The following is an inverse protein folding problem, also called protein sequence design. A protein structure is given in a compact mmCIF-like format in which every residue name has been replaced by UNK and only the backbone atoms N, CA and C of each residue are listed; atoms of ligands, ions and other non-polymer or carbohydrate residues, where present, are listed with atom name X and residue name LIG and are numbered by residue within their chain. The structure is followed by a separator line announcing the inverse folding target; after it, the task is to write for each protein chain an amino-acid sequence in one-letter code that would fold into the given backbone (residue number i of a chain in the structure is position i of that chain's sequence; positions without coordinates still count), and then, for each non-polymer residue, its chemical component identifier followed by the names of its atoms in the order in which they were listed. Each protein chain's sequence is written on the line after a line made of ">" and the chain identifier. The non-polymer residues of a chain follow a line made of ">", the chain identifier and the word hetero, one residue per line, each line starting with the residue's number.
data_IF_853001277322
#
_entry.id   IF_853001277322
#
_cell.length_a   1.000
_cell.length_b   1.000
_cell.length_c   1.000
_cell.angle_alpha   90.00
_cell.angle_beta   90.00
_cell.angle_gamma   90.00
#
_symmetry.space_group_name_H-M   'P 1'
#
loop_
_entity.id
_entity.type
_entity.pdbx_description
1 polymer ?
#
# COMPACT_ATOMS: atom_id res chain seq x y z
N UNK A 1 -28.85 -5.73 -2.90
CA UNK A 1 -28.14 -6.86 -2.22
C UNK A 1 -27.06 -5.83 -1.78
N UNK A 2 -26.70 -6.53 -0.52
CA UNK A 2 -25.70 -5.76 0.05
C UNK A 2 -24.07 -5.93 -0.62
N UNK A 3 -23.50 -5.16 -0.84
CA UNK A 3 -22.15 -5.86 -1.39
C UNK A 3 -21.26 -6.75 -0.40
N UNK A 4 -21.05 -7.82 -0.40
CA UNK A 4 -20.07 -8.79 0.68
C UNK A 4 -18.52 -8.84 0.47
N UNK A 5 -17.69 -8.27 1.57
CA UNK A 5 -16.97 -7.36 1.16
C UNK A 5 -15.43 -8.53 1.89
N UNK A 6 -14.64 -9.05 1.82
CA UNK A 6 -13.25 -9.66 2.28
C UNK A 6 -12.81 -8.69 2.93
N UNK A 7 -11.79 -8.38 4.32
CA UNK A 7 -10.76 -7.82 4.33
C UNK A 7 -9.80 -8.60 4.75
N UNK A 8 -8.26 -8.32 3.91
CA UNK A 8 -7.61 -9.27 3.86
C UNK A 8 -6.72 -7.71 4.99
N UNK A 9 -6.19 -8.51 5.91
CA UNK A 9 -5.97 -7.45 6.79
C UNK A 9 -6.92 -6.01 7.78
N UNK A 10 -7.72 -7.19 8.53
CA UNK A 10 -8.77 -6.58 9.14
C UNK A 10 -8.24 -5.32 10.83
N UNK A 11 -7.37 -5.77 10.87
CA UNK A 11 -6.53 -5.45 12.20
C UNK A 11 -5.51 -4.69 12.18
N UNK A 12 -5.20 -3.98 10.66
CA UNK A 12 -4.07 -3.42 10.02
C UNK A 12 -5.27 -1.70 10.37
N UNK A 13 -4.39 -0.70 10.03
CA UNK A 13 -5.16 0.99 10.04
C UNK A 13 -6.21 0.47 9.05
N UNK A 14 -5.90 0.39 7.54
CA UNK A 14 -7.02 0.33 6.51
C UNK A 14 -7.95 -0.35 6.84
N UNK A 15 -7.38 -1.86 7.02
CA UNK A 15 -8.59 -2.55 7.60
C UNK A 15 -9.65 -2.37 8.91
N UNK A 16 -9.16 -1.45 9.85
CA UNK A 16 -10.16 -0.92 11.02
C UNK A 16 -10.79 0.41 9.90
N UNK A 17 -10.15 0.84 9.76
CA UNK A 17 -11.16 2.09 8.59
C UNK A 17 -12.26 1.69 7.73
N UNK A 18 -11.67 0.32 6.98
CA UNK A 18 -12.58 -0.09 6.01
C UNK A 18 -14.19 -0.77 6.96
N UNK A 19 -13.58 -1.19 8.20
CA UNK A 19 -14.87 -1.97 8.55
C UNK A 19 -15.48 -0.47 9.41
N UNK A 20 -14.69 0.76 9.71
CA UNK A 20 -15.66 1.99 10.05
C UNK A 20 -16.24 2.54 8.72
N UNK A 21 -16.60 2.60 7.68
CA UNK A 21 -16.85 2.33 6.36
C UNK A 21 -18.20 1.96 6.55
N UNK A 22 -18.15 0.38 6.50
CA UNK A 22 -18.83 -0.49 6.58
C UNK A 22 -20.41 0.24 7.66
N UNK A 23 -19.54 0.37 9.01
CA UNK A 23 -21.13 0.45 9.87
C UNK A 23 -21.48 1.48 9.57
N UNK A 24 -21.16 2.96 8.80
CA UNK A 24 -21.74 4.06 8.70
C UNK A 24 -22.31 3.14 7.31
N UNK A 25 -22.42 2.54 6.73
CA UNK A 25 -23.36 2.00 5.68
C UNK A 25 -24.06 0.78 5.57
N UNK A 26 -24.66 0.42 6.34
CA UNK A 26 -24.94 -0.91 7.24
C UNK A 26 -25.68 -1.90 5.79
N UNK A 27 -26.57 -0.62 5.24
CA UNK A 27 -27.49 -1.14 3.75
C UNK A 27 -26.82 -1.52 2.82
N UNK A 28 -25.79 -1.01 2.61
CA UNK A 28 -24.91 -1.00 1.27
C UNK A 28 -23.51 -2.14 1.47
N UNK A 29 -23.22 -2.30 2.16
CA UNK A 29 -21.83 -3.62 2.83
C UNK A 29 -22.35 -4.57 4.05
N UNK A 30 -21.54 -5.46 3.59
CA UNK A 30 -21.50 -6.79 4.39
C UNK A 30 -20.05 -7.37 4.63
N UNK A 31 -20.12 -7.53 5.51
CA UNK A 31 -18.56 -8.31 5.66
C UNK A 31 -18.76 -10.04 5.64
N UNK A 32 -18.21 -10.05 4.61
CA UNK A 32 -17.86 -11.38 4.31
C UNK A 32 -16.75 -12.07 5.03
N UNK A 33 -15.82 -11.58 5.11
CA UNK A 33 -14.26 -12.40 5.61
C UNK A 33 -13.47 -11.74 6.40
N UNK A 34 -12.93 -12.00 7.38
CA UNK A 34 -12.08 -10.94 7.95
C UNK A 34 -10.73 -12.02 7.96
N UNK A 35 -9.94 -11.10 8.26
CA UNK A 35 -8.13 -11.79 7.97
C UNK A 35 -7.21 -11.11 8.99
N UNK A 36 -6.39 -11.56 9.91
CA UNK A 36 -5.16 -10.72 10.70
C UNK A 36 -4.35 -11.77 10.38
N UNK A 37 -2.89 -11.15 10.71
CA UNK A 37 -1.84 -12.23 10.91
C UNK A 37 -1.59 -13.10 12.00
N UNK A 38 -1.40 -11.53 13.34
CA UNK A 38 -1.07 -12.31 14.96
C UNK A 38 -2.43 -11.74 15.70
N UNK A 39 -2.86 -10.52 15.80
CA UNK A 39 -3.84 -10.26 16.43
C UNK A 39 -5.37 -10.49 16.83
N UNK A 40 -5.02 -11.76 17.34
CA UNK A 40 -6.20 -12.13 17.85
C UNK A 40 -7.80 -12.11 18.24
N UNK A 41 -7.27 -11.06 19.59
CA UNK A 41 -7.70 -10.62 20.24
C UNK A 41 -8.68 -9.37 19.46
N UNK A 42 -8.05 -8.37 18.63
CA UNK A 42 -9.09 -7.63 18.08
C UNK A 42 -9.37 -8.19 16.77
N UNK A 43 -8.68 -9.16 16.55
CA UNK A 43 -10.22 -9.98 15.15
C UNK A 43 -11.03 -10.76 16.00
N UNK A 44 -11.19 -10.96 17.05
CA UNK A 44 -11.91 -12.15 17.18
C UNK A 44 -13.22 -10.55 18.12
N UNK A 45 -12.73 -9.56 18.38
CA UNK A 45 -13.55 -8.63 19.02
C UNK A 45 -14.45 -8.16 17.52
N UNK A 46 -13.46 -7.99 16.48
CA UNK A 46 -14.42 -7.88 14.95
C UNK A 46 -15.25 -8.63 14.11
N UNK A 47 -15.00 -9.97 14.44
CA UNK A 47 -15.89 -10.98 14.03
C UNK A 47 -16.78 -11.04 15.03
N UNK A 48 -16.95 -10.55 16.50
CA UNK A 48 -18.63 -10.75 17.27
C UNK A 48 -19.11 -9.59 16.72
N UNK A 49 -18.36 -8.32 16.73
CA UNK A 49 -19.20 -6.98 16.29
C UNK A 49 -20.10 -7.18 14.64
N UNK A 50 -18.96 -7.68 13.50
CA UNK A 50 -19.73 -7.74 12.25
C UNK A 50 -20.24 -9.39 11.66
N UNK A 51 -19.94 -10.29 12.70
CA UNK A 51 -20.71 -12.08 12.47
C UNK A 51 -20.14 -12.23 10.55
N UNK A 52 -18.69 -12.06 10.00
CA UNK A 52 -18.79 -12.80 8.96
C UNK A 52 -19.19 -14.28 9.25
N UNK A 53 -18.83 -14.31 7.86
CA UNK A 53 -19.03 -16.06 7.52
C UNK A 53 -17.46 -16.66 8.19
N UNK A 54 -16.41 -15.73 7.45
CA UNK A 54 -15.26 -16.83 7.66
C UNK A 54 -14.09 -15.23 8.55
N UNK A 55 -13.21 -16.31 9.60
CA UNK A 55 -12.37 -15.52 9.72
C UNK A 55 -10.97 -16.42 9.65
N UNK A 56 -9.94 -15.62 9.16
CA UNK A 56 -8.42 -16.66 8.84
C UNK A 56 -7.19 -15.55 9.84
N UNK A 57 -6.35 -16.40 10.77
CA UNK A 57 -5.43 -16.39 11.17
C UNK A 57 -4.22 -16.70 10.74
N UNK A 58 -3.42 -15.80 9.92
CA UNK A 58 -2.29 -16.05 9.46
C UNK A 58 -1.37 -17.04 10.13
N UNK A 59 -0.67 -16.75 11.55
CA UNK A 59 -0.07 -17.12 12.08
C UNK A 59 -0.86 -18.53 12.78
N UNK A 60 -0.23 -19.58 12.10
CA UNK A 60 -0.91 -20.99 12.81
C UNK A 60 -1.09 -21.76 13.99
N UNK A 61 0.15 -21.42 14.74
CA UNK A 61 0.04 -20.40 16.20
C UNK A 61 -1.20 -20.41 17.06
N UNK A 62 -1.64 -20.02 16.40
CA UNK A 62 -2.93 -18.60 17.02
C UNK A 62 -4.22 -19.16 16.65
N UNK A 63 -4.16 -20.63 15.66
CA UNK A 63 -5.63 -21.06 15.08
C UNK A 63 -6.43 -21.50 16.47
N UNK A 64 -5.50 -22.31 17.49
CA UNK A 64 -6.51 -22.46 18.36
C UNK A 64 -6.95 -21.79 19.29
N UNK A 65 -6.36 -20.70 19.95
CA UNK A 65 -6.93 -19.60 20.36
C UNK A 65 -7.76 -18.66 20.03
N UNK A 66 -8.05 -18.69 18.55
CA UNK A 66 -8.93 -17.67 18.14
C UNK A 66 -10.46 -18.88 17.95
N UNK A 67 -10.15 -20.43 17.33
CA UNK A 67 -11.11 -20.67 17.29
C UNK A 67 -12.24 -21.00 18.74
N UNK A 68 -11.22 -21.23 19.72
CA UNK A 68 -11.71 -21.24 21.43
C UNK A 68 -12.07 -19.70 21.28
N UNK A 69 -12.08 -18.58 21.04
CA UNK A 69 -12.05 -17.43 21.41
C UNK A 69 -13.82 -17.10 20.31
N UNK A 70 -13.87 -17.64 19.35
CA UNK A 70 -15.29 -17.75 18.77
C UNK A 70 -15.77 -18.92 18.63
N UNK A 71 -16.18 -19.86 19.83
CA UNK A 71 -16.52 -21.11 19.92
C UNK A 71 -18.08 -21.41 19.54
N UNK A 72 -18.78 -20.07 20.32
CA UNK A 72 -20.09 -19.69 20.88
C UNK A 72 -20.90 -18.96 19.25
N UNK A 73 -19.83 -18.69 18.31
CA UNK A 73 -20.32 -18.32 16.59
C UNK A 73 -20.50 -19.07 15.87
N UNK A 74 -21.54 -19.01 14.73
CA UNK A 74 -21.53 -20.02 13.81
C UNK A 74 -20.24 -19.42 12.65
N UNK A 75 -19.12 -18.90 13.43
CA UNK A 75 -18.18 -18.54 12.01
C UNK A 75 -17.29 -19.70 12.13
N UNK A 76 -16.74 -19.54 10.68
CA UNK A 76 -16.00 -20.63 10.39
C UNK A 76 -14.57 -20.06 10.51
N UNK A 77 -13.54 -20.77 10.99
CA UNK A 77 -12.08 -20.44 11.80
C UNK A 77 -10.89 -21.59 10.83
N UNK A 78 -10.09 -20.38 10.19
CA UNK A 78 -8.90 -20.93 9.58
C UNK A 78 -7.91 -20.27 9.66
N UNK A 79 -7.01 -21.04 9.02
CA UNK A 79 -5.38 -20.44 9.74
C UNK A 79 -4.34 -21.02 8.70
N UNK A 80 -3.16 -20.10 8.23
CA UNK A 80 -2.33 -20.07 7.15
C UNK A 80 -1.92 -19.24 6.36
N UNK A 81 -1.25 -19.32 5.53
CA UNK A 81 -1.06 -18.23 4.29
C UNK A 81 -1.65 -19.17 2.74
N UNK A 82 -1.92 -20.53 3.26
CA UNK A 82 -3.41 -21.06 2.08
C UNK A 82 -4.49 -21.03 2.06
N UNK A 83 -4.99 -20.69 3.29
CA UNK A 83 -6.45 -20.42 4.00
C UNK A 83 -6.09 -18.79 3.60
N UNK A 84 -5.53 -17.78 3.57
CA UNK A 84 -5.42 -16.49 2.89
C UNK A 84 -5.79 -16.28 1.55
N UNK A 85 -5.38 -17.53 1.11
CA UNK A 85 -5.28 -17.37 -0.16
C UNK A 85 -6.88 -18.10 -1.06
N UNK A 86 -7.21 -18.71 -0.49
CA UNK A 86 -8.59 -19.44 -0.43
C UNK A 86 -9.83 -19.14 -0.17
N UNK A 87 -9.88 -17.98 0.76
CA UNK A 87 -10.67 -17.62 1.44
C UNK A 87 -11.27 -16.42 0.19
N UNK A 88 -10.56 -15.35 -0.63
CA UNK A 88 -10.68 -14.73 -1.48
C UNK A 88 -11.38 -15.41 -2.51
N UNK A 89 -11.37 -16.64 -2.77
CA UNK A 89 -12.03 -17.20 -4.04
C UNK A 89 -13.69 -17.91 -3.66
N UNK A 90 -13.91 -17.31 -2.72
CA UNK A 90 -15.64 -17.83 -2.46
C UNK A 90 -16.17 -17.01 -2.87
N UNK A 91 -17.50 -17.97 -3.73
CA UNK A 91 -18.34 -17.47 -4.47
C UNK A 91 -19.42 -15.80 -3.96
N UNK A 92 -19.53 -15.68 -2.91
CA UNK A 92 -20.38 -14.79 -2.33
C UNK A 92 -19.93 -13.54 -2.62
N UNK A 93 -18.41 -13.35 -2.13
CA UNK A 93 -17.45 -12.01 -2.24
C UNK A 93 -17.66 -11.22 -3.08
N UNK A 94 -18.23 -10.14 -3.34
CA UNK A 94 -17.96 -8.90 -4.42
C UNK A 94 -16.90 -8.25 -4.50
N UNK A 95 -16.10 -7.66 -3.72
CA UNK A 95 -14.80 -6.82 -3.18
C UNK A 95 -13.92 -7.48 -2.27
N UNK A 96 -12.55 -7.58 -2.13
CA UNK A 96 -11.83 -8.34 -1.63
C UNK A 96 -10.74 -6.46 -1.87
N UNK A 97 -10.80 -6.32 -0.34
CA UNK A 97 -9.77 -5.33 0.04
C UNK A 97 -8.52 -6.04 0.35
N UNK A 98 -7.41 -5.45 -0.15
CA UNK A 98 -6.29 -5.98 -0.15
C UNK A 98 -5.41 -4.93 1.04
N UNK A 99 -5.38 -5.17 2.33
CA UNK A 99 -4.59 -4.50 3.08
C UNK A 99 -3.40 -4.73 4.06
N UNK A 100 -3.50 -5.69 3.52
CA UNK A 100 -1.94 -6.94 3.88
C UNK A 100 -0.48 -5.57 4.05
N UNK A 101 0.21 -5.79 4.48
CA UNK A 101 1.38 -5.68 4.19
C UNK A 101 2.47 -6.02 3.75
N UNK A 102 3.47 -5.22 2.84
CA UNK A 102 4.50 -5.84 1.86
C UNK A 102 4.24 -6.92 0.60
N UNK A 103 5.23 -8.12 0.49
CA UNK A 103 4.85 -9.16 -0.25
C UNK A 103 3.73 -9.83 -0.20
N UNK A 104 3.39 -10.10 0.90
CA UNK A 104 2.49 -11.44 1.42
C UNK A 104 0.99 -10.89 1.06
N UNK A 105 0.76 -9.88 -0.08
CA UNK A 105 -0.31 -9.33 -0.20
C UNK A 105 -0.73 -10.00 -1.52
N UNK A 106 0.51 -10.50 -2.13
CA UNK A 106 0.59 -10.70 -4.05
C UNK A 106 -0.02 -11.89 -4.34
N UNK A 107 0.35 -12.76 -3.21
CA UNK A 107 -0.65 -14.28 -4.06
C UNK A 107 -1.93 -14.40 -3.65
N UNK A 108 -2.30 -13.92 -2.56
CA UNK A 108 -4.02 -13.73 -2.36
C UNK A 108 -4.77 -12.50 -3.58
N UNK A 109 -4.05 -11.57 -3.81
CA UNK A 109 -4.44 -10.87 -4.90
C UNK A 109 -4.54 -11.77 -6.39
N UNK A 110 -3.37 -12.36 -6.53
CA UNK A 110 -3.24 -12.91 -7.81
C UNK A 110 -4.42 -13.86 -8.02
N UNK A 111 -5.09 -14.99 -6.56
CA UNK A 111 -6.20 -15.61 -6.23
C UNK A 111 -7.61 -14.81 -6.74
N UNK A 112 -7.50 -13.63 -6.01
CA UNK A 112 -8.37 -12.87 -5.71
C UNK A 112 -8.72 -12.65 -7.45
N UNK A 113 -8.38 -11.79 -8.02
CA UNK A 113 -8.24 -11.25 -9.75
C UNK A 113 -8.85 -12.89 -10.40
N UNK A 114 -8.01 -13.90 -10.22
CA UNK A 114 -8.75 -15.08 -11.08
C UNK A 114 -9.87 -15.59 -10.74
N UNK A 115 -10.04 -15.29 -9.54
CA UNK A 115 -11.78 -15.49 -8.93
C UNK A 115 -12.46 -14.54 -9.31
N UNK A 116 -12.23 -13.40 -10.08
CA UNK A 116 -13.13 -12.56 -10.57
C UNK A 116 -13.48 -11.50 -9.39
N UNK A 117 -13.06 -11.43 -8.63
CA UNK A 117 -12.85 -10.25 -7.57
C UNK A 117 -12.78 -8.87 -7.64
N UNK A 118 -13.67 -8.08 -7.66
CA UNK A 118 -13.06 -6.47 -7.45
C UNK A 118 -12.61 -6.35 -6.48
N UNK A 119 -10.98 -5.64 -6.77
CA UNK A 119 -9.95 -5.54 -5.87
C UNK A 119 -9.96 -4.07 -5.88
N UNK A 120 -10.18 -3.71 -4.34
CA UNK A 120 -9.88 -2.65 -3.62
C UNK A 120 -8.65 -2.75 -3.50
N UNK A 121 -7.31 -1.65 -3.72
CA UNK A 121 -5.93 -1.93 -3.69
C UNK A 121 -5.81 -0.96 -2.33
N UNK A 122 -5.20 -1.59 -1.44
CA UNK A 122 -4.50 -0.74 -0.52
C UNK A 122 -3.04 -1.41 -0.55
N UNK A 123 -2.49 -2.54 -0.63
CA UNK A 123 -1.44 -3.06 -0.82
C UNK A 123 -0.88 -2.59 -2.29
N UNK A 124 -0.14 -1.76 -2.18
CA UNK A 124 0.77 -1.24 -3.36
C UNK A 124 1.69 -2.27 -3.29
N UNK A 125 2.51 -2.62 -2.68
CA UNK A 125 3.61 -3.69 -3.08
C UNK A 125 3.43 -4.88 -3.60
N UNK A 126 1.98 -5.21 -4.04
CA UNK A 126 1.41 -6.38 -5.03
C UNK A 126 2.09 -5.46 -6.20
N UNK A 127 1.35 -4.29 -6.83
CA UNK A 127 1.64 -3.84 -7.67
C UNK A 127 3.39 -3.51 -8.36
N UNK A 128 3.95 -2.88 -6.91
CA UNK A 128 5.56 -2.69 -7.20
C UNK A 128 6.06 -4.07 -7.62
N UNK A 129 5.88 -5.02 -6.84
CA UNK A 129 6.29 -6.51 -7.17
C UNK A 129 5.93 -6.77 -8.32
N UNK A 130 4.98 -7.29 -8.97
CA UNK A 130 4.74 -7.87 -10.26
C UNK A 130 3.48 -7.08 -10.85
N UNK A 131 3.77 -5.87 -10.87
CA UNK A 131 2.89 -4.96 -11.68
C UNK A 131 2.30 -5.35 -13.01
N UNK A 132 3.33 -5.91 -13.95
CA UNK A 132 3.29 -6.02 -14.95
C UNK A 132 2.46 -7.53 -14.97
N UNK A 133 2.55 -8.32 -14.33
CA UNK A 133 1.77 -9.58 -14.10
C UNK A 133 0.49 -9.59 -13.54
N UNK A 134 0.31 -8.55 -12.53
CA UNK A 134 -1.04 -8.30 -12.01
C UNK A 134 -2.12 -7.75 -12.97
N UNK A 135 -1.53 -6.01 -13.73
CA UNK A 135 -2.23 -5.83 -14.36
C UNK A 135 -2.53 -6.81 -16.14
N UNK A 136 -1.53 -7.40 -16.58
CA UNK A 136 -1.98 -8.65 -17.68
C UNK A 136 -2.92 -9.09 -16.82
N UNK A 137 -3.01 -10.41 -15.52
CA UNK A 137 -4.04 -11.03 -14.96
C UNK A 137 -5.53 -10.39 -14.89
N UNK A 138 -5.45 -9.42 -14.59
CA UNK A 138 -6.25 -8.05 -14.51
C UNK A 138 -7.28 -7.99 -15.70
N UNK A 139 -6.54 -7.89 -16.56
CA UNK A 139 -7.30 -7.59 -17.89
C UNK A 139 -7.55 -8.70 -17.96
N UNK A 140 -6.98 -10.08 -18.38
CA UNK A 140 -7.28 -11.30 -19.20
C UNK A 140 -8.41 -11.78 -18.21
N UNK A 141 -8.94 -11.84 -16.80
CA UNK A 141 -10.05 -12.29 -15.67
C UNK A 141 -11.24 -11.09 -16.00
N UNK A 142 -10.78 -9.85 -16.80
CA UNK A 142 -11.61 -8.37 -16.64
C UNK A 142 -12.09 -7.80 -15.31
N UNK A 143 -10.71 -7.84 -14.32
CA UNK A 143 -11.17 -7.99 -12.58
C UNK A 143 -10.91 -6.76 -12.36
N UNK A 144 -11.76 -5.58 -11.95
CA UNK A 144 -11.85 -4.12 -11.65
C UNK A 144 -10.33 -4.04 -10.57
N UNK A 145 -8.98 -3.28 -10.54
CA UNK A 145 -8.62 -2.63 -9.58
C UNK A 145 -9.01 -1.27 -9.30
N UNK A 146 -9.35 -0.93 -8.16
CA UNK A 146 -10.29 0.11 -7.78
C UNK A 146 -8.61 0.19 -6.75
N UNK A 147 -7.93 1.90 -6.95
CA UNK A 147 -6.90 2.05 -5.70
C UNK A 147 -7.79 2.90 -4.48
N UNK A 148 -6.99 2.29 -3.34
CA UNK A 148 -6.96 2.32 -2.33
C UNK A 148 -6.03 3.70 -1.51
N UNK A 149 -4.74 3.14 -1.94
CA UNK A 149 -3.88 4.71 -1.49
C UNK A 149 -4.19 5.99 -1.76
N UNK A 150 -4.18 6.87 -1.23
CA UNK A 150 -4.58 8.24 -1.27
C UNK A 150 -4.94 9.18 -2.24
N UNK A 151 -3.35 8.97 -2.81
CA UNK A 151 -2.60 9.18 -3.97
C UNK A 151 -3.39 9.04 -5.31
N UNK A 152 -3.48 7.09 -5.50
CA UNK A 152 -4.02 6.95 -6.85
C UNK A 152 -5.23 6.68 -7.21
N UNK A 153 -6.00 6.71 -5.32
CA UNK A 153 -7.73 7.30 -5.36
C UNK A 153 -7.62 8.66 -5.83
N UNK A 154 -6.86 9.88 -5.64
CA UNK A 154 -7.34 11.14 -6.19
C UNK A 154 -6.69 11.25 -8.03
N UNK A 155 -5.65 10.83 -8.43
CA UNK A 155 -5.62 10.44 -9.82
C UNK A 155 -6.69 9.93 -10.04
N UNK A 156 -7.22 8.74 -9.99
CA UNK A 156 -8.54 8.09 -10.36
C UNK A 156 -9.68 8.89 -10.60
N UNK A 157 -9.81 9.84 -9.44
CA UNK A 157 -11.21 10.62 -9.35
C UNK A 157 -10.97 11.86 -10.00
N UNK A 158 -9.60 12.69 -11.01
CA UNK A 158 -9.52 13.20 -11.65
C UNK A 158 -9.74 13.14 -12.85
N UNK A 159 -9.11 11.54 -13.45
CA UNK A 159 -9.03 11.32 -14.77
C UNK A 159 -10.59 11.32 -15.38
N UNK A 160 -10.30 11.95 -16.51
CA UNK A 160 -11.36 11.72 -17.37
C UNK A 160 -10.93 10.74 -18.61
N UNK A 161 -12.59 10.18 -18.44
CA UNK A 161 -12.52 9.21 -19.94
C UNK A 161 -12.21 9.92 -21.09
N UNK A 162 -11.58 8.79 -22.05
CA UNK A 162 -11.33 9.43 -23.39
C UNK A 162 -10.25 11.29 -23.54
N UNK A 163 -9.99 11.64 -22.78
CA UNK A 163 -8.30 12.57 -22.83
C UNK A 163 -7.36 12.23 -22.13
N UNK A 164 -6.74 12.42 -23.19
CA UNK A 164 -5.52 12.35 -23.12
C UNK A 164 -4.81 12.95 -21.93
N UNK A 165 -3.94 12.10 -21.21
CA UNK A 165 -3.20 12.22 -19.41
C UNK A 165 -1.70 13.12 -20.06
N UNK A 166 -0.95 14.51 -20.05
CA UNK A 166 -0.36 14.61 -20.23
C UNK A 166 1.27 14.14 -18.77
N UNK A 167 0.65 14.54 -17.71
CA UNK A 167 1.54 13.87 -16.59
C UNK A 167 0.50 13.61 -15.40
N UNK A 168 0.98 12.74 -14.18
CA UNK A 168 0.49 12.33 -13.17
C UNK A 168 1.34 13.09 -12.25
N UNK A 169 0.42 14.11 -11.46
CA UNK A 169 1.43 14.82 -10.24
C UNK A 169 1.10 14.19 -8.61
N UNK A 170 1.87 13.23 -8.24
CA UNK A 170 1.79 12.79 -7.10
C UNK A 170 2.49 13.72 -6.05
N UNK A 171 1.58 13.95 -5.26
CA UNK A 171 2.06 14.83 -3.12
C UNK A 171 2.46 13.87 -2.57
N UNK A 172 3.55 14.30 -2.09
CA UNK A 172 3.92 13.94 -0.98
C UNK A 172 4.01 14.53 0.16
N UNK A 173 3.87 14.69 1.62
CA UNK A 173 4.15 15.40 3.18
C UNK A 173 5.58 15.79 2.89
N UNK A 174 6.71 15.10 2.40
CA UNK A 174 8.10 14.58 2.48
C UNK A 174 8.62 14.31 3.81
N UNK A 175 7.56 13.70 4.65
CA UNK A 175 7.73 13.31 5.94
C UNK A 175 8.78 14.00 6.95
N UNK A 176 8.96 13.62 8.01
CA UNK A 176 9.13 14.15 9.02
C UNK A 176 10.97 14.63 9.00
N UNK A 177 11.41 14.55 8.22
CA UNK A 177 12.87 14.48 7.65
C UNK A 177 13.04 15.81 6.71
N UNK A 178 11.80 16.10 6.15
CA UNK A 178 11.76 17.44 4.62
C UNK A 178 12.53 18.32 5.01
N UNK A 179 13.24 19.07 6.19
CA UNK A 179 13.61 20.14 5.96
C UNK A 179 15.26 19.83 6.71
N UNK A 180 15.54 18.68 7.05
CA UNK A 180 16.75 18.03 7.65
C UNK A 180 17.99 18.33 6.43
N UNK A 181 18.97 19.09 7.05
CA UNK A 181 20.43 18.81 6.11
C UNK A 181 21.28 17.12 6.69
N UNK A 182 22.26 17.26 5.47
CA UNK A 182 22.42 15.59 5.49
C UNK A 182 23.34 14.90 6.67
N UNK A 183 23.52 16.27 7.07
CA UNK A 183 24.68 15.79 8.31
C UNK A 183 23.64 15.56 9.72
N UNK A 184 22.06 16.29 10.13
CA UNK A 184 21.20 15.69 10.80
C UNK A 184 20.66 14.15 10.59
N UNK A 185 20.48 13.90 9.08
CA UNK A 185 20.05 12.76 8.50
C UNK A 185 20.79 12.04 9.09
N UNK A 186 21.91 11.85 9.64
CA UNK A 186 23.12 11.05 10.12
C UNK A 186 22.93 10.26 11.12
N UNK A 187 22.46 11.07 12.65
CA UNK A 187 21.63 10.49 13.82
C UNK A 187 20.68 10.54 13.96
N UNK A 188 19.69 10.91 13.00
CA UNK A 188 18.20 10.30 13.06
C UNK A 188 17.71 9.17 13.75
N UNK A 189 17.20 9.13 14.82
CA UNK A 189 16.37 7.84 15.39
C UNK A 189 15.10 7.32 14.84
N UNK A 190 14.62 6.46 15.07
CA UNK A 190 13.50 5.57 14.62
C UNK A 190 12.44 6.16 15.62
N UNK A 191 12.58 6.57 16.61
CA UNK A 191 11.36 7.91 17.46
C UNK A 191 11.03 8.74 16.42
N UNK A 192 12.03 9.23 15.56
CA UNK A 192 11.77 10.58 15.26
C UNK A 192 11.31 10.38 14.05
N UNK A 193 11.63 9.04 13.14
CA UNK A 193 11.20 8.81 12.13
C UNK A 193 10.03 8.24 12.23
N UNK A 194 9.18 7.54 13.45
CA UNK A 194 7.80 7.57 13.12
C UNK A 194 6.95 8.36 13.47
N UNK A 195 7.15 9.80 13.52
CA UNK A 195 6.46 10.85 13.69
C UNK A 195 6.07 11.56 12.47
N UNK A 196 5.38 10.96 11.89
CA UNK A 196 4.50 11.39 10.85
C UNK A 196 4.31 12.82 10.66
N UNK A 197 4.21 13.91 10.32
CA UNK A 197 3.03 15.34 10.72
C UNK A 197 1.85 15.74 10.74
N UNK A 198 1.00 14.40 9.40
CA UNK A 198 -0.18 14.44 9.40
C UNK A 198 -0.83 13.14 9.21
N UNK A 199 0.09 11.95 9.35
CA UNK A 199 -0.58 10.52 8.98
C UNK A 199 -0.35 10.08 10.12
N UNK A 200 -1.66 9.17 10.88
CA UNK A 200 -1.34 7.82 12.10
C UNK A 200 -1.06 6.61 10.60
N UNK A 201 -0.01 5.84 10.79
CA UNK A 201 0.27 5.33 10.03
C UNK A 201 0.81 4.09 11.00
N UNK A 202 0.75 2.97 9.90
CA UNK A 202 1.86 1.36 10.72
C UNK A 202 3.07 1.65 10.86
N UNK A 203 3.92 1.13 11.54
CA UNK A 203 5.38 1.40 11.41
C UNK A 203 6.11 1.72 10.07
N UNK A 204 6.38 1.02 9.39
CA UNK A 204 6.72 0.48 8.28
C UNK A 204 6.50 1.50 7.22
N UNK A 205 5.32 1.70 6.82
CA UNK A 205 4.80 2.90 5.60
C UNK A 205 5.00 4.49 6.35
N UNK A 206 5.41 4.64 8.03
CA UNK A 206 5.86 5.88 8.33
C UNK A 206 7.44 5.88 7.76
N UNK A 207 7.83 4.52 8.23
CA UNK A 207 9.78 4.77 7.96
C UNK A 207 9.53 4.85 6.22
N UNK A 208 9.04 4.28 5.49
CA UNK A 208 8.95 4.60 3.98
C UNK A 208 8.36 6.10 3.74
N UNK A 209 7.92 6.94 4.32
CA UNK A 209 7.27 7.98 4.24
C UNK A 209 8.58 8.74 4.37
N UNK A 210 9.22 8.82 5.56
CA UNK A 210 10.64 9.45 5.97
C UNK A 210 11.52 9.73 5.47
N UNK A 211 11.42 8.20 4.75
CA UNK A 211 12.92 7.88 3.46
C UNK A 211 12.37 8.25 2.23
N UNK A 212 11.19 8.65 1.86
CA UNK A 212 10.67 9.19 0.90
C UNK A 212 10.27 7.69 -0.22
N UNK A 213 10.68 6.83 0.10
CA UNK A 213 10.54 4.83 -0.43
C UNK A 213 9.15 5.09 -0.55
N UNK A 214 8.29 4.96 0.51
CA UNK A 214 6.79 5.44 -0.03
C UNK A 214 6.16 5.72 -1.44
N UNK A 215 6.97 6.71 -1.39
CA UNK A 215 6.69 7.81 -2.66
C UNK A 215 6.97 7.01 -3.88
N UNK A 216 8.15 6.45 -3.55
CA UNK A 216 9.16 5.77 -4.79
C UNK A 216 8.04 4.56 -5.22
N UNK A 217 7.76 3.83 -4.28
CA UNK A 217 6.49 2.77 -4.20
C UNK A 217 4.93 3.40 -5.04
N UNK A 218 4.77 4.60 -4.79
CA UNK A 218 3.50 5.07 -5.28
C UNK A 218 3.93 5.61 -6.76
N UNK A 219 4.95 6.16 -7.28
CA UNK A 219 5.58 5.98 -8.95
C UNK A 219 5.52 4.87 -9.70
N UNK A 220 5.81 3.85 -9.11
CA UNK A 220 5.16 2.68 -9.22
C UNK A 220 4.18 2.05 -9.29
N UNK A 221 3.51 2.14 -8.48
CA UNK A 221 1.84 1.80 -8.61
C UNK A 221 1.11 2.61 -9.82
N UNK A 222 1.42 4.31 -9.57
CA UNK A 222 0.82 4.31 -11.06
C UNK A 222 0.96 4.38 -12.19
N UNK A 223 2.58 4.17 -12.42
CA UNK A 223 2.23 3.61 -14.04
C UNK A 223 1.45 2.49 -14.25
N UNK A 224 1.44 1.26 -13.42
CA UNK A 224 0.65 0.39 -13.29
C UNK A 224 -0.76 0.25 -13.54
N UNK A 225 -1.16 1.02 -12.48
CA UNK A 225 -2.68 1.50 -12.52
C UNK A 225 -3.36 2.46 -13.41
N UNK A 226 -2.56 4.05 -14.08
CA UNK A 226 -3.10 4.06 -14.96
C UNK A 226 -2.21 4.18 -16.36
N UNK A 227 -1.47 3.13 -16.68
CA UNK A 227 -0.13 3.05 -17.83
C UNK A 227 0.02 4.14 -18.46
N UNK A 228 0.50 4.91 -17.60
CA UNK A 228 1.69 6.38 -17.73
C UNK A 228 3.15 5.64 -17.82
N UNK A 229 3.48 6.78 -18.47
CA UNK A 229 5.16 6.22 -18.63
C UNK A 229 6.10 6.59 -17.08
N UNK A 230 7.08 6.17 -17.12
CA UNK A 230 7.70 6.86 -15.68
C UNK A 230 8.19 8.31 -16.10
N UNK A 231 8.03 9.22 -17.54
CA UNK A 231 8.41 10.43 -17.17
C UNK A 231 6.90 10.79 -17.32
N UNK A 232 5.95 10.51 -17.41
CA UNK A 232 4.57 11.39 -17.21
C UNK A 232 4.11 11.04 -15.87
N UNK A 233 5.30 10.91 -14.99
CA UNK A 233 4.79 10.63 -13.17
C UNK A 233 5.91 11.70 -12.79
N UNK A 234 5.09 12.72 -12.06
CA UNK A 234 6.02 14.05 -11.34
C UNK A 234 5.65 13.64 -10.01
N UNK A 235 6.81 13.91 -9.43
CA UNK A 235 6.18 13.73 -7.41
C UNK A 235 6.61 15.34 -7.42
N UNK A 236 6.05 15.90 -6.28
CA UNK A 236 6.09 17.43 -5.72
C UNK A 236 5.44 17.15 -4.44
N UNK A 237 6.14 17.67 -3.52
CA UNK A 237 5.84 17.82 -2.04
C UNK A 237 5.27 18.61 -1.80
N UNK A 238 4.27 18.33 -1.02
CA UNK A 238 3.09 19.09 -0.32
C UNK A 238 2.90 19.16 0.71
N UNK A 239 3.68 20.08 1.70
CA UNK A 239 3.57 19.46 3.71
C UNK A 239 1.76 20.07 3.63
N UNK A 240 0.85 20.60 3.26
CA UNK A 240 -0.17 20.53 4.19
C UNK A 240 -0.94 19.29 3.64
N UNK A 241 -0.51 18.17 2.69
CA UNK A 241 -0.98 17.37 2.37
C UNK A 241 -2.49 17.16 2.33
N UNK A 242 -2.94 18.56 1.65
CA UNK A 242 -5.07 18.74 1.31
C UNK A 242 -5.07 18.40 -0.02
N UNK A 243 -4.30 18.49 -0.78
CA UNK A 243 -4.08 18.33 -2.24
C UNK A 243 -3.32 16.72 -2.26
N UNK A 244 -4.62 15.65 -2.57
CA UNK A 244 -4.13 14.90 -2.54
C UNK A 244 -3.13 13.98 -3.83
N UNK A 245 -3.17 14.38 -5.14
CA UNK A 245 -2.70 14.69 -5.96
C UNK A 245 -3.71 15.22 -7.32
N UNK A 246 -3.01 15.18 -8.61
CA UNK A 246 -3.17 15.73 -9.38
C UNK A 246 -2.86 15.07 -10.48
N UNK A 247 -3.62 15.79 -12.03
CA UNK A 247 -3.83 15.30 -13.39
C UNK A 247 -3.57 16.20 -13.68
N UNK A 248 -2.59 16.66 -14.92
CA UNK A 248 -2.39 17.48 -15.84
C UNK A 248 -2.72 16.71 -17.37
N UNK A 249 -3.67 17.34 -18.15
CA UNK A 249 -4.42 16.90 -18.88
C UNK A 249 -3.25 17.52 -20.80
N UNK A 250 -3.42 17.15 -21.99
CA UNK A 250 -2.59 17.58 -22.74
C UNK A 250 -3.03 18.99 -23.71
N UNK A 251 -4.13 19.63 -22.76
CA UNK A 251 -4.62 21.06 -23.19
C UNK A 251 -3.90 22.08 -21.71
N UNK A 252 -2.88 21.21 -20.87
CA UNK A 252 -2.69 21.97 -19.64
C UNK A 252 -3.60 22.35 -18.62
N UNK A 253 -4.90 21.94 -18.62
CA UNK A 253 -5.89 21.97 -18.12
C UNK A 253 -4.92 20.67 -16.56
N UNK A 254 -5.20 21.17 -15.21
CA UNK A 254 -4.57 20.70 -14.15
C UNK A 254 -6.07 20.01 -13.41
N UNK A 255 -6.20 18.73 -12.76
CA UNK A 255 -7.42 18.49 -12.15
C UNK A 255 -7.18 18.17 -10.95
N UNK A 256 -7.51 18.45 -9.61
CA UNK A 256 -7.18 18.00 -8.24
C UNK A 256 -8.01 17.55 -7.40
N UNK A 257 -8.05 16.33 -6.85
CA UNK A 257 -8.52 16.51 -5.66
C UNK A 257 -8.00 16.80 -4.46
N UNK A 258 -9.06 17.38 -3.45
CA UNK A 258 -8.88 17.74 -2.23
C UNK A 258 -9.48 17.15 -0.97
N UNK A 259 -8.82 17.23 -0.09
CA UNK A 259 -9.41 16.96 1.27
C UNK A 259 -8.97 16.50 2.47
N UNK A 260 -8.98 16.49 3.66
CA UNK A 260 -8.70 16.49 4.67
C UNK A 260 -8.11 14.88 5.42
N UNK A 261 -6.97 14.67 5.70
CA UNK A 261 -6.10 13.72 5.68
C UNK A 261 -7.52 12.25 6.43
N UNK A 262 -7.81 11.67 5.44
CA UNK A 262 -8.55 10.69 6.30
C UNK A 262 -8.88 9.33 4.84
N UNK A 263 -8.48 8.08 5.24
CA UNK A 263 -8.35 6.93 4.88
C UNK A 263 -9.67 6.35 4.25
N UNK A 264 -10.67 6.72 5.27
CA UNK A 264 -12.13 6.23 5.15
C UNK A 264 -12.60 6.89 3.65
N UNK A 265 -12.26 7.99 2.90
CA UNK A 265 -12.28 8.76 1.95
C UNK A 265 -12.21 7.65 0.68
N UNK A 266 -11.03 7.35 0.70
CA UNK A 266 -10.77 6.61 -0.16
C UNK A 266 -11.15 4.80 -0.66
N UNK A 267 -11.24 4.27 0.83
CA UNK A 267 -12.13 2.96 0.94
C UNK A 267 -12.93 3.21 0.75
N UNK A 268 -14.12 4.67 1.43
CA UNK A 268 -15.33 4.44 0.92
C UNK A 268 -15.84 4.40 -0.85
N UNK A 269 -14.62 5.36 -1.59
CA UNK A 269 -14.68 5.32 -3.14
C UNK A 269 -14.54 4.00 -3.59
N UNK A 270 -13.68 3.74 -3.14
CA UNK A 270 -13.54 2.30 -3.94
C UNK A 270 -14.83 1.12 -3.53
N UNK A 271 -15.32 1.13 -2.34
CA UNK A 271 -16.26 0.43 -2.30
C UNK A 271 -18.10 0.59 -2.82
N UNK A 272 -17.73 1.74 -2.81
CA UNK A 272 -19.37 2.34 -3.63
C UNK A 272 -19.26 2.79 -5.12
N UNK A 273 -17.43 2.87 -5.84
CA UNK A 273 -17.83 2.97 -7.23
C UNK A 273 -18.31 2.43 -8.03
N UNK A 274 -18.82 3.68 -8.87
CA UNK A 274 -18.62 4.48 -9.36
C UNK A 274 -19.85 5.92 -8.66
N UNK A 275 -19.95 5.20 -7.62
CA UNK A 275 -21.19 6.53 -6.87
C UNK A 275 -20.26 7.02 -5.63
N UNK A 276 -20.29 8.33 -4.67
CA UNK A 276 -19.73 9.09 -3.98
C UNK A 276 -21.63 8.72 -3.13
N UNK A 277 -21.25 7.83 -1.60
CA UNK A 277 -21.95 7.83 -0.73
C UNK A 277 -21.46 9.32 0.85
N UNK A 278 -22.31 9.00 1.70
CA UNK A 278 -21.89 10.16 2.69
C UNK A 278 -21.02 9.77 3.15
N UNK A 279 -20.05 10.39 3.80
CA UNK A 279 -19.33 9.95 4.74
C UNK A 279 -18.78 11.01 6.07
N UNK A 280 -18.91 9.84 7.41
CA UNK A 280 -18.86 11.18 8.87
C UNK A 280 -17.23 11.68 8.61
N UNK A 281 -17.30 13.14 9.47
CA UNK A 281 -16.07 13.63 9.77
C UNK A 281 -15.97 14.97 9.43
N UNK A 282 -14.49 15.67 10.00
CA UNK A 282 -13.98 16.71 9.37
C UNK A 282 -13.86 17.11 7.54
N UNK A 283 -14.86 18.19 7.45
CA UNK A 283 -14.89 18.92 5.47
C UNK A 283 -13.72 19.66 6.10
N UNK A 284 -12.99 19.78 4.18
CA UNK A 284 -11.89 20.66 4.24
C UNK A 284 -12.30 22.04 4.42
N UNK A 285 -12.20 22.70 5.35
CA UNK A 285 -11.80 23.90 5.38
C UNK A 285 -10.99 24.93 5.05
N UNK A 286 -11.19 25.75 4.00
CA UNK A 286 -10.28 26.98 3.14
C UNK A 286 -10.19 27.97 3.92
N UNK A 287 -10.66 28.75 5.13
CA UNK A 287 -9.88 29.24 5.99
C UNK A 287 -9.13 28.96 6.78
N UNK A 288 -9.27 27.40 7.22
CA UNK A 288 -8.09 26.93 7.88
C UNK A 288 -6.98 26.22 6.73
N UNK A 289 -7.32 26.21 5.74
CA UNK A 289 -6.40 25.74 4.56
C UNK A 289 -5.83 26.68 3.59
N UNK A 290 -5.44 28.22 3.93
CA UNK A 290 -5.73 29.09 3.00
C UNK A 290 -4.45 30.00 2.67
N UNK A 291 -3.34 28.50 2.27
CA UNK A 291 -2.14 28.39 1.82
C UNK A 291 -1.74 27.22 1.35
N UNK A 292 -1.55 26.73 0.14
CA UNK A 292 -1.13 25.56 -0.30
C UNK A 292 0.56 25.86 -1.22
N UNK A 293 1.45 25.11 -0.26
CA UNK A 293 2.70 25.28 -0.94
C UNK A 293 2.83 23.83 -1.80
N UNK A 294 4.28 24.24 -2.58
CA UNK A 294 4.95 22.96 -3.24
C UNK A 294 6.22 23.03 -3.37
N UNK A 295 6.79 22.05 -3.65
CA UNK A 295 8.71 21.91 -3.27
C UNK A 295 8.63 20.74 -4.02
N UNK A 296 9.70 21.11 -4.92
CA UNK A 296 10.44 19.70 -5.45
C UNK A 296 11.14 18.93 -4.55
N UNK A 297 11.09 17.92 -4.99
CA UNK A 297 11.66 16.40 -3.96
C UNK A 297 13.45 16.68 -4.05
N UNK A 298 13.66 16.32 -3.27
CA UNK A 298 15.48 16.35 -2.91
C UNK A 298 15.83 15.15 -3.13
N UNK A 299 16.07 14.39 -4.02
CA UNK A 299 16.62 12.83 -4.09
C UNK A 299 18.01 12.50 -3.83
N UNK A 300 18.67 14.04 -3.63
CA UNK A 300 19.93 13.67 -3.58
C UNK A 300 19.82 13.23 -1.96
N UNK A 301 19.50 13.67 -1.08
CA UNK A 301 19.02 13.67 0.50
C UNK A 301 17.99 12.33 0.71
N UNK A 302 16.94 12.59 -0.32
CA UNK A 302 16.07 11.00 -0.07
C UNK A 302 16.50 10.07 -0.84
N UNK A 303 17.38 9.66 -0.99
CA UNK A 303 18.64 8.48 -2.17
C UNK A 303 17.27 7.37 -2.40
N UNK A 304 15.95 7.10 -1.97
CA UNK A 304 15.38 5.64 -2.10
C UNK A 304 14.40 6.60 -3.18
N UNK A 305 13.77 7.26 -2.98
CA UNK A 305 12.93 8.10 -4.24
C UNK A 305 13.79 8.04 -5.68
N UNK A 306 15.47 8.22 -5.45
CA UNK A 306 15.81 7.98 -6.98
C UNK A 306 16.04 6.56 -7.24
N UNK A 307 16.56 5.41 -6.51
CA UNK A 307 16.62 4.19 -6.36
C UNK A 307 15.35 3.56 -7.40
N UNK A 308 14.23 4.04 -6.31
CA UNK A 308 12.70 3.20 -6.91
C UNK A 308 12.17 3.91 -8.78
N UNK A 309 12.75 5.13 -8.99
CA UNK A 309 12.94 5.66 -10.46
C UNK A 309 13.87 4.79 -11.17
N UNK A 310 14.82 4.61 -10.67
CA UNK A 310 16.07 3.56 -11.49
C UNK A 310 15.58 2.31 -11.43
N UNK A 311 14.76 1.98 -10.35
CA UNK A 311 14.27 0.46 -10.35
C UNK A 311 13.26 0.31 -11.52
N UNK A 312 12.33 1.24 -11.47
CA UNK A 312 10.94 2.15 -12.42
C UNK A 312 11.62 1.46 -13.88
N UNK A 313 12.33 2.43 -14.30
CA UNK A 313 13.14 2.46 -15.80
C UNK A 313 13.96 1.23 -15.98
N UNK A 314 14.38 0.38 -14.98
CA UNK A 314 15.29 -0.72 -15.50
C UNK A 314 14.16 -1.55 -15.61
N UNK A 315 12.74 -1.72 -14.96
CA UNK A 315 11.82 -2.79 -15.28
C UNK A 315 12.13 -4.51 -14.72
N UNK A 316 11.67 -5.48 -15.14
CA UNK A 316 12.06 -6.76 -15.43
C UNK A 316 11.59 -6.87 -13.53
N UNK A 317 12.68 -7.46 -12.50
CA UNK A 317 12.27 -7.80 -11.06
C UNK A 317 13.28 -6.71 -10.47
N UNK A 318 13.68 -5.65 -11.18
CA UNK A 318 14.26 -4.79 -10.37
C UNK A 318 13.50 -4.26 -9.31
N UNK A 319 12.03 -3.63 -9.41
CA UNK A 319 11.07 -2.95 -8.06
C UNK A 319 10.82 -4.11 -6.96
N UNK A 320 10.77 -5.88 -7.49
CA UNK A 320 10.73 -6.75 -6.52
C UNK A 320 12.04 -6.56 -5.72
N UNK A 321 13.51 -6.69 -6.17
CA UNK A 321 14.27 -6.16 -5.68
C UNK A 321 14.09 -5.27 -4.62
N UNK A 322 13.96 -3.90 -5.14
CA UNK A 322 13.82 -2.65 -4.44
C UNK A 322 13.04 -3.11 -3.18
N UNK A 323 11.51 -3.89 -3.28
CA UNK A 323 10.55 -3.58 -1.98
C UNK A 323 11.32 -4.75 -0.76
N UNK A 324 11.71 -5.82 -1.53
CA UNK A 324 12.13 -6.96 -0.66
C UNK A 324 13.60 -6.66 0.14
N UNK A 325 14.54 -5.71 -0.48
CA UNK A 325 15.48 -4.77 0.03
C UNK A 325 14.89 -4.13 1.27
N UNK A 326 13.81 -2.94 0.84
CA UNK A 326 13.13 -2.26 1.81
C UNK A 326 12.50 -2.77 2.92
N UNK A 327 11.91 -4.03 2.68
CA UNK A 327 11.52 -4.48 4.16
C UNK A 327 12.34 -5.12 4.66
N UNK A 328 13.44 -5.49 4.53
CA UNK A 328 14.26 -5.59 5.42
C UNK A 328 15.28 -4.57 6.51
N UNK A 329 15.45 -3.81 5.45
CA UNK A 329 16.21 -2.82 6.02
C UNK A 329 15.31 -1.70 6.91
N UNK A 330 14.16 -1.33 6.70
CA UNK A 330 13.24 -1.22 7.51
C UNK A 330 12.78 -1.57 8.75
N UNK A 331 12.70 -3.21 8.85
CA UNK A 331 12.74 -4.00 9.80
C UNK A 331 14.01 -4.04 10.91
N UNK A 332 15.09 -3.41 9.94
CA UNK A 332 16.57 -3.50 10.74
C UNK A 332 16.68 -2.02 11.66
N UNK A 333 16.09 -0.93 10.58
CA UNK A 333 16.45 0.24 11.35
C UNK A 333 15.13 0.25 12.38
N UNK A 334 14.35 -0.15 12.29
CA UNK A 334 13.31 -0.39 13.96
C UNK A 334 13.66 -1.30 14.95
N UNK A 335 14.79 -1.70 14.80
CA UNK A 335 15.50 -2.89 15.97
C UNK A 335 16.91 -1.87 16.02
N UNK A 336 17.45 -1.07 15.15
CA UNK A 336 18.65 -0.25 15.75
C UNK A 336 19.81 -0.64 14.93
N UNK A 337 19.65 -1.52 14.06
CA UNK A 337 20.54 -2.67 13.28
C UNK A 337 21.19 -1.91 12.20
N UNK A 338 20.54 -0.85 11.70
CA UNK A 338 21.10 -0.15 10.68
C UNK A 338 20.57 1.45 10.36
N UNK A 339 21.49 2.15 10.18
CA UNK A 339 21.25 3.88 10.12
C UNK A 339 20.40 3.83 9.23
N UNK A 340 19.72 5.59 9.31
CA UNK A 340 18.86 5.95 7.96
C UNK A 340 19.32 6.00 6.92
N UNK A 341 20.31 6.58 6.60
CA UNK A 341 21.11 6.31 5.54
C UNK A 341 21.68 4.73 4.94
N UNK A 342 22.00 4.61 6.08
CA UNK A 342 22.22 2.82 5.35
C UNK A 342 21.31 2.07 5.07
N UNK A 343 19.86 2.66 5.36
CA UNK A 343 18.89 1.37 4.31
C UNK A 343 19.16 2.02 3.28
N UNK A 344 19.44 3.53 2.55
CA UNK A 344 19.57 3.10 0.98
C UNK A 344 20.79 2.61 0.69
N UNK A 345 22.00 3.17 1.12
CA UNK A 345 22.86 1.84 0.78
C UNK A 345 22.65 0.38 0.80
N UNK A 346 21.94 -0.21 1.73
CA UNK A 346 21.55 -1.80 1.43
C UNK A 346 20.68 -1.98 0.20
N UNK A 347 19.99 -0.98 0.07
CA UNK A 347 18.96 -1.72 -1.19
C UNK A 347 19.57 -1.47 -2.21
N UNK A 348 20.81 0.13 -2.56
CA UNK A 348 21.48 -0.02 -3.76
C UNK A 348 22.25 -1.29 -3.89
N UNK A 349 23.56 -1.73 -2.92
CA UNK A 349 23.97 -2.77 -3.11
C UNK A 349 23.44 -4.09 -3.21
N UNK A 350 21.81 -3.78 -3.28
CA UNK A 350 21.53 -5.23 -3.24
C UNK A 350 20.76 -5.07 -4.90
N UNK A 351 20.26 -4.24 -5.05
CA UNK A 351 20.19 -3.94 -6.75
C UNK A 351 21.11 -4.06 -7.66
N UNK A 352 22.44 -4.10 -7.59
CA UNK A 352 23.42 -4.64 -8.02
C UNK A 352 24.01 -6.32 -7.92
N UNK A 353 23.83 -6.57 -6.46
CA UNK A 353 24.28 -7.85 -6.25
C UNK A 353 23.21 -9.02 -6.72
N UNK A 354 21.64 -8.87 -6.82
CA UNK A 354 20.23 -9.91 -7.55
C UNK A 354 20.95 -10.09 -8.67
N UNK A 355 20.84 -10.84 -9.34
CA UNK A 355 20.58 -11.60 -10.64
C UNK A 355 19.31 -10.57 -11.21
N UNK A 356 19.23 -9.93 -12.40
CA UNK A 356 18.31 -9.26 -13.37
C UNK A 356 17.82 -10.09 -14.53
N UNK A 357 16.05 -10.06 -14.07
CA UNK A 357 15.50 -11.20 -15.38
C UNK A 357 14.46 -9.95 -16.07
N UNK A 358 14.56 -9.56 -16.89
CA UNK A 358 13.95 -8.91 -17.69
C UNK A 358 12.58 -9.05 -18.05
N UNK A 359 11.74 -10.60 -18.17
CA UNK A 359 10.46 -11.11 -17.87
C UNK A 359 10.61 -11.63 -17.00
N UNK A 360 9.67 -11.65 -15.89
CA UNK A 360 10.05 -12.64 -14.54
C UNK A 360 8.60 -12.48 -14.19
N UNK A 361 8.99 -14.50 -14.51
CA UNK A 361 7.07 -15.18 -14.11
C UNK A 361 6.77 -15.20 -12.34
N UNK A 362 5.92 -15.26 -11.68
CA UNK A 362 5.12 -15.47 -10.59
C UNK A 362 6.33 -16.52 -10.10
N UNK A 363 6.87 -17.31 -10.93
CA UNK A 363 7.95 -18.00 -9.61
C UNK A 363 9.41 -17.18 -9.38
N UNK A 364 9.90 -16.61 -10.54
CA UNK A 364 10.94 -15.53 -10.22
C UNK A 364 11.11 -14.53 -9.68
N UNK A 365 9.60 -14.50 -9.40
CA UNK A 365 8.95 -13.22 -8.50
C UNK A 365 9.24 -13.58 -6.92
N UNK A 366 8.68 -14.83 -6.80
CA UNK A 366 9.47 -15.36 -5.59
C UNK A 366 10.68 -15.66 -5.15
N UNK A 367 11.19 -16.22 -6.20
CA UNK A 367 12.90 -16.43 -6.28
C UNK A 367 13.67 -15.25 -5.77
N UNK A 368 13.56 -14.44 -6.58
CA UNK A 368 13.67 -12.47 -6.41
C UNK A 368 13.71 -12.17 -4.99
N UNK A 369 12.29 -12.37 -4.53
CA UNK A 369 12.21 -12.01 -3.18
C UNK A 369 12.75 -12.73 -2.37
N UNK A 370 13.09 -14.04 -2.18
CA UNK A 370 13.46 -14.59 -1.39
C UNK A 370 15.25 -14.45 -1.21
N UNK A 371 15.96 -14.24 -2.34
CA UNK A 371 17.18 -14.22 -2.60
C UNK A 371 17.60 -12.63 -2.51
N UNK A 372 16.92 -11.92 -2.27
CA UNK A 372 17.15 -10.41 -1.83
C UNK A 372 17.07 -10.18 -0.51
N UNK A 373 15.81 -10.67 -0.13
CA UNK A 373 16.05 -10.65 1.61
C UNK A 373 17.26 -11.41 2.22
N UNK A 374 17.76 -12.44 1.82
CA UNK A 374 18.89 -13.23 2.12
C UNK A 374 20.37 -12.35 2.01
N UNK A 375 20.34 -11.58 0.98
CA UNK A 375 21.51 -10.70 0.41
C UNK A 375 21.35 -9.44 1.17
N UNK A 376 20.15 -8.77 1.20
CA UNK A 376 20.09 -7.27 2.02
C UNK A 376 20.40 -7.88 4.15
N UNK A 377 19.89 -9.15 4.64
CA UNK A 377 20.15 -9.02 5.76
C UNK A 377 21.51 -9.52 6.02
N UNK A 378 22.45 -10.48 4.98
CA UNK A 378 23.92 -10.16 4.92
C UNK A 378 24.69 -9.02 4.98
N UNK A 379 23.80 -8.08 4.16
CA UNK A 379 24.44 -6.34 3.70
C UNK A 379 24.39 -5.69 5.12
N UNK A 380 23.40 -5.82 5.73
CA UNK A 380 23.48 -5.30 7.29
C UNK A 380 23.74 -5.77 8.27
N UNK A 381 24.34 -7.24 8.68
CA UNK A 381 25.01 -7.74 9.42
C UNK A 381 26.69 -7.20 9.28
N UNK A 382 27.06 -7.63 8.17
CA UNK A 382 27.98 -6.91 7.57
C UNK A 382 28.49 -5.21 7.86
N UNK A 383 27.24 -4.76 7.84
CA UNK A 383 27.54 -2.90 8.02
C UNK A 383 27.94 -2.35 9.51
N UNK A 384 27.29 -3.55 10.21
CA UNK A 384 27.70 -3.50 11.94
C UNK A 384 28.83 -3.67 12.27
N UNK A 385 29.88 -4.57 11.23
CA UNK A 385 31.36 -4.55 12.08
C UNK A 385 32.37 -3.17 11.12
#
# INVERSE_FOLDING_TARGET
>A
MKKQIAILGSTGSIGTQALQVIEEHPDLYEVYALTASNKVDLLAEQARKFQPEVVVIANEDKYGILKEALADLPIKVYAGAEALCQVVEAQPIDIVLTAMVGYAGLKPTINAIKARKTIALANKETLVVAGELITALASQYQTPILPVDSEHSAISQCLEMNNPVHKVILTASGGPFRTFTMEQLQTVTKEQALKHPNWSMGAKITIDSASMMNKGFEVMEAKWLFGVTPEQIEVVVHPQSVIHSMVEFEDGAVKAQLGVPDMRLPIQYAFSYPKRESLSGERLDFAKYNTLTFEKPDTTRFRNLALAYEALHQGGNMPCIVNAANEVVVAAFLKDQISFLGMSEVIEKSMTKVPFIKAPTYGDYVSTDAETRRIAAELVINGMK
#
